data_IF_001954263559
#
_entry.id   IF_001954263559
#
_cell.length_a   1.000
_cell.length_b   1.000
_cell.length_c   1.000
_cell.angle_alpha   90.00
_cell.angle_beta   90.00
_cell.angle_gamma   90.00
#
_symmetry.space_group_name_H-M   'P 1'
#
loop_
_entity.id
_entity.type
_entity.pdbx_description
1 polymer ?
#
# COMPACT_ATOMS: atom_id res chain seq x y z
N UNK A 1 -23.57 -19.97 12.32
CA UNK A 1 -24.26 -19.82 11.09
C UNK A 1 -23.62 -20.34 9.86
N UNK A 2 -24.21 -21.61 9.40
CA UNK A 2 -23.49 -22.49 8.11
C UNK A 2 -23.72 -21.18 6.90
N UNK A 3 -22.70 -21.35 6.11
CA UNK A 3 -22.06 -21.28 4.97
C UNK A 3 -20.98 -21.74 4.30
N UNK A 4 -21.01 -22.65 3.96
CA UNK A 4 -20.42 -23.68 2.87
C UNK A 4 -21.05 -23.17 1.45
N UNK A 5 -20.34 -22.32 0.54
CA UNK A 5 -20.17 -22.35 -1.15
C UNK A 5 -19.48 -22.95 -1.63
N UNK A 6 -19.33 -24.03 -2.04
CA UNK A 6 -18.39 -24.59 -3.08
C UNK A 6 -19.08 -23.67 -4.34
N UNK A 7 -17.75 -23.31 -4.60
CA UNK A 7 -17.28 -22.72 -5.95
C UNK A 7 -16.84 -23.67 -7.26
N UNK A 8 -17.29 -24.67 -7.67
CA UNK A 8 -16.82 -25.23 -8.72
C UNK A 8 -16.47 -24.61 -9.92
N UNK A 9 -14.82 -24.38 -9.92
CA UNK A 9 -14.52 -24.33 -11.02
C UNK A 9 -13.25 -23.63 -11.06
N UNK A 10 -11.94 -24.00 -11.14
CA UNK A 10 -10.68 -23.54 -11.09
C UNK A 10 -10.29 -24.71 -10.27
N UNK A 11 -10.37 -26.09 -9.93
CA UNK A 11 -9.45 -27.43 -9.35
C UNK A 11 -8.69 -26.70 -8.23
N UNK A 12 -9.17 -25.76 -7.18
CA UNK A 12 -8.25 -25.39 -6.44
C UNK A 12 -9.71 -25.53 -5.08
N UNK A 13 -9.26 -26.33 -4.57
CA UNK A 13 -10.75 -26.68 -3.54
C UNK A 13 -10.01 -25.98 -2.30
N UNK A 14 -10.17 -24.80 -2.04
CA UNK A 14 -9.68 -23.88 -0.44
C UNK A 14 -10.82 -24.12 0.85
N UNK A 15 -10.24 -25.47 1.18
CA UNK A 15 -11.17 -25.46 2.27
C UNK A 15 -11.07 -24.34 3.21
N UNK A 16 -11.91 -23.58 3.15
CA UNK A 16 -11.71 -22.47 4.40
C UNK A 16 -12.20 -23.03 6.14
N UNK A 17 -11.40 -22.84 6.61
CA UNK A 17 -10.88 -23.63 7.77
C UNK A 17 -11.45 -22.06 8.64
N UNK A 18 -12.80 -22.49 9.65
CA UNK A 18 -13.00 -21.71 10.62
C UNK A 18 -11.52 -21.42 10.96
N UNK A 19 -10.68 -20.04 10.89
CA UNK A 19 -10.23 -19.50 12.12
C UNK A 19 -10.90 -18.94 13.22
N UNK A 20 -10.86 -19.91 14.43
CA UNK A 20 -11.26 -19.47 15.62
C UNK A 20 -9.81 -18.23 16.12
N UNK A 21 -10.24 -16.87 15.95
CA UNK A 21 -9.73 -15.75 16.43
C UNK A 21 -9.91 -15.71 17.68
N UNK A 22 -8.52 -15.93 18.38
CA UNK A 22 -8.35 -15.65 19.62
C UNK A 22 -8.97 -14.31 20.60
N UNK A 23 -9.06 -14.30 21.74
CA UNK A 23 -9.64 -12.67 22.28
C UNK A 23 -8.82 -11.84 21.70
N UNK A 24 -7.55 -12.01 22.23
CA UNK A 24 -6.72 -10.95 21.70
C UNK A 24 -6.48 -10.46 20.68
N UNK A 25 -6.62 -11.06 19.73
CA UNK A 25 -7.09 -10.77 18.17
C UNK A 25 -8.12 -10.16 17.90
N UNK A 26 -9.62 -10.45 18.54
CA UNK A 26 -10.70 -9.57 18.22
C UNK A 26 -10.58 -8.57 19.15
N UNK A 27 -9.99 -8.00 20.41
CA UNK A 27 -9.37 -7.00 20.95
C UNK A 27 -8.51 -6.36 19.35
N UNK A 28 -7.70 -6.67 19.18
CA UNK A 28 -6.74 -5.69 17.62
C UNK A 28 -7.03 -5.55 16.84
N UNK A 29 -8.44 -6.52 16.50
CA UNK A 29 -9.53 -6.59 14.87
C UNK A 29 -10.12 -4.91 15.58
N UNK A 30 -10.69 -4.76 16.84
CA UNK A 30 -11.83 -4.26 17.24
C UNK A 30 -11.13 -2.81 16.79
N UNK A 31 -10.26 -2.23 17.49
CA UNK A 31 -9.49 -0.97 17.36
C UNK A 31 -9.09 -0.95 15.87
N UNK A 32 -9.09 -1.67 15.12
CA UNK A 32 -8.44 -1.42 14.12
C UNK A 32 -9.94 -0.92 13.32
N UNK A 33 -11.01 -1.46 13.37
CA UNK A 33 -12.12 -1.50 12.51
C UNK A 33 -13.08 0.11 12.55
N UNK A 34 -13.37 0.56 11.27
CA UNK A 34 -13.59 1.77 11.11
C UNK A 34 -15.27 1.43 10.92
N UNK A 35 -16.21 2.24 11.86
CA UNK A 35 -17.06 1.85 12.59
C UNK A 35 -17.92 3.20 11.45
N UNK A 36 -16.80 4.52 11.20
CA UNK A 36 -17.70 5.24 10.70
C UNK A 36 -16.75 5.77 9.23
N UNK A 37 -17.52 6.72 8.40
CA UNK A 37 -16.84 7.04 6.99
C UNK A 37 -15.65 7.79 7.78
N UNK A 38 -14.54 7.72 6.86
CA UNK A 38 -13.39 8.32 6.69
C UNK A 38 -13.34 9.80 6.10
N UNK A 39 -14.34 10.11 5.04
CA UNK A 39 -14.34 11.12 4.21
C UNK A 39 -15.57 12.08 5.09
N UNK A 40 -16.66 11.35 5.37
CA UNK A 40 -17.98 12.06 5.53
C UNK A 40 -17.88 12.54 7.17
N UNK A 41 -16.99 11.31 8.17
CA UNK A 41 -17.42 11.22 9.82
C UNK A 41 -18.86 10.32 9.90
N UNK A 42 -19.71 9.73 9.22
CA UNK A 42 -21.25 9.65 9.17
C UNK A 42 -20.85 8.08 9.45
N UNK A 43 -21.67 7.60 9.89
CA UNK A 43 -21.69 5.71 10.21
C UNK A 43 -22.28 4.98 9.06
N UNK A 44 -23.33 5.81 8.18
CA UNK A 44 -24.20 4.86 7.35
C UNK A 44 -23.23 4.04 6.34
N UNK A 45 -22.47 3.43 6.95
CA UNK A 45 -21.64 2.50 5.84
C UNK A 45 -22.37 0.81 5.39
N UNK A 46 -22.38 0.46 4.10
CA UNK A 46 -22.66 -0.65 4.32
C UNK A 46 -21.78 -1.86 3.42
N UNK A 47 -21.34 -2.96 3.85
CA UNK A 47 -20.41 -3.83 3.24
C UNK A 47 -20.84 -4.17 1.93
N UNK A 48 -19.97 -4.28 1.14
CA UNK A 48 -19.81 -4.24 -0.31
C UNK A 48 -19.38 -5.82 -1.04
N UNK A 49 -18.35 -5.88 -0.59
CA UNK A 49 -17.10 -7.05 -0.49
C UNK A 49 -16.64 -7.42 0.71
N UNK A 50 -16.20 -8.73 0.64
CA UNK A 50 -15.58 -9.37 1.70
C UNK A 50 -14.92 -10.56 1.37
N UNK A 51 -13.48 -10.76 1.30
CA UNK A 51 -12.58 -11.60 0.71
C UNK A 51 -12.34 -12.44 2.32
N UNK A 52 -12.82 -12.29 3.17
CA UNK A 52 -12.60 -12.74 4.32
C UNK A 52 -11.51 -12.45 5.38
N UNK A 53 -10.33 -13.30 6.06
CA UNK A 53 -9.04 -12.96 6.75
C UNK A 53 -8.04 -13.15 5.70
N UNK A 54 -7.13 -12.22 5.70
CA UNK A 54 -5.97 -12.40 4.73
C UNK A 54 -4.53 -11.53 5.30
N UNK A 55 -3.31 -12.40 5.12
CA UNK A 55 -2.37 -11.99 5.83
C UNK A 55 -1.94 -10.64 4.93
N UNK A 56 -1.38 -9.69 5.93
CA UNK A 56 -0.73 -8.30 5.25
C UNK A 56 0.03 -8.79 3.80
N UNK A 57 -0.05 -8.03 2.91
CA UNK A 57 0.44 -8.04 1.14
C UNK A 57 2.28 -7.60 1.89
N UNK A 58 3.13 -8.70 0.43
CA UNK A 58 4.40 -8.73 1.40
C UNK A 58 4.85 -9.39 2.06
N UNK A 59 3.97 -9.27 3.28
CA UNK A 59 5.03 -10.38 4.48
C UNK A 59 5.15 -11.68 4.54
N UNK A 60 5.98 -11.73 3.53
CA UNK A 60 6.87 -12.98 3.63
C UNK A 60 6.78 -14.02 5.07
N UNK A 61 6.78 -15.01 5.35
CA UNK A 61 7.14 -15.77 6.30
C UNK A 61 8.70 -16.21 6.01
N UNK A 62 9.20 -15.93 7.29
CA UNK A 62 11.05 -16.38 6.76
C UNK A 62 11.04 -18.30 7.26
N UNK A 63 10.30 -18.33 7.86
CA UNK A 63 9.52 -19.87 8.38
C UNK A 63 8.54 -20.09 8.16
N UNK A 64 8.44 -21.56 7.47
CA UNK A 64 6.86 -22.62 7.04
C UNK A 64 5.76 -22.33 8.20
N UNK A 65 6.07 -22.41 9.10
CA UNK A 65 5.52 -22.77 10.42
C UNK A 65 5.36 -21.80 11.25
N UNK A 66 5.77 -20.28 10.86
CA UNK A 66 5.22 -19.17 11.44
C UNK A 66 4.22 -18.66 11.07
N UNK A 67 3.98 -18.00 12.34
CA UNK A 67 2.18 -17.15 12.43
C UNK A 67 2.29 -16.41 12.09
N UNK A 68 1.14 -15.95 11.27
CA UNK A 68 0.99 -14.19 10.46
C UNK A 68 0.00 -14.15 11.41
N UNK A 69 -0.23 -12.46 11.39
CA UNK A 69 -1.90 -12.18 11.94
C UNK A 69 -2.40 -12.06 10.66
N UNK A 70 -3.76 -11.82 10.72
CA UNK A 70 -4.35 -11.87 9.41
C UNK A 70 -5.84 -10.75 9.99
N UNK A 71 -5.84 -10.05 9.11
CA UNK A 71 -6.88 -9.11 8.72
C UNK A 71 -8.09 -8.88 7.68
N UNK A 72 -8.97 -8.53 8.41
CA UNK A 72 -10.23 -8.59 7.05
C UNK A 72 -10.05 -8.15 6.44
N UNK A 73 -10.29 -8.59 5.11
CA UNK A 73 -10.29 -7.75 4.27
C UNK A 73 -11.43 -7.75 3.66
N UNK A 74 -11.78 -6.29 3.46
CA UNK A 74 -13.22 -6.12 3.10
C UNK A 74 -13.81 -4.76 2.77
N UNK A 75 -14.44 -4.44 1.80
CA UNK A 75 -14.91 -2.84 1.33
C UNK A 75 -16.19 -2.43 1.80
N UNK A 76 -16.22 -1.89 2.35
CA UNK A 76 -17.43 -0.57 3.03
C UNK A 76 -17.81 0.43 2.07
N UNK A 77 -18.77 0.73 1.76
CA UNK A 77 -19.29 2.27 0.98
C UNK A 77 -20.48 2.60 1.93
N UNK A 78 -19.93 4.07 1.70
CA UNK A 78 -20.82 4.82 2.43
C UNK A 78 -22.14 5.16 1.72
N UNK A 79 -23.32 4.89 2.30
CA UNK A 79 -24.62 5.63 1.42
C UNK A 79 -24.71 7.17 1.51
N UNK A 80 -23.88 7.90 2.46
CA UNK A 80 -24.27 9.65 2.58
C UNK A 80 -23.32 9.83 1.53
N UNK A 81 -22.05 9.92 1.53
CA UNK A 81 -20.95 10.62 0.50
C UNK A 81 -20.27 9.52 -0.76
N UNK A 82 -20.81 8.04 -0.81
CA UNK A 82 -20.40 7.62 -1.62
C UNK A 82 -19.00 6.90 -1.61
N UNK A 83 -17.92 7.24 -0.68
CA UNK A 83 -17.12 6.45 -0.57
C UNK A 83 -16.74 5.42 -0.36
N UNK A 84 -15.70 4.88 -0.69
CA UNK A 84 -15.35 3.24 -0.67
C UNK A 84 -14.24 2.96 0.39
N UNK A 85 -14.60 2.51 1.66
CA UNK A 85 -13.07 2.10 2.33
C UNK A 85 -12.96 0.65 2.43
N UNK A 86 -11.63 0.84 3.05
CA UNK A 86 -11.51 -0.53 4.09
C UNK A 86 -11.83 -0.22 5.49
N UNK A 87 -12.71 -1.98 5.82
CA UNK A 87 -13.10 -1.99 7.06
C UNK A 87 -12.40 -1.82 8.37
N UNK A 88 -11.27 -1.94 7.87
CA UNK A 88 -9.90 -1.98 8.61
C UNK A 88 -8.81 -1.42 8.23
N UNK A 89 -8.06 -0.76 8.98
CA UNK A 89 -7.13 -0.05 8.96
C UNK A 89 -5.87 -0.10 9.82
N UNK A 90 -5.05 -1.49 9.06
CA UNK A 90 -3.76 -1.55 9.66
C UNK A 90 -2.55 -0.12 10.14
N UNK A 91 -1.98 0.04 10.90
CA UNK A 91 -1.06 0.35 11.33
C UNK A 91 -0.11 0.75 10.48
N UNK A 92 0.29 2.07 9.73
CA UNK A 92 1.01 2.02 8.24
C UNK A 92 2.38 1.46 8.98
N UNK A 93 3.23 2.05 10.39
CA UNK A 93 4.21 1.57 10.62
C UNK A 93 4.25 -0.07 10.65
N UNK A 94 3.57 -1.02 10.55
CA UNK A 94 3.46 -2.35 10.41
C UNK A 94 3.63 -2.69 9.32
N UNK A 95 2.62 -1.98 8.42
CA UNK A 95 2.68 -2.63 6.49
C UNK A 95 4.20 -2.23 6.19
N UNK A 96 5.02 -1.20 6.06
CA UNK A 96 5.59 -0.41 5.55
C UNK A 96 7.06 0.02 6.11
N UNK A 97 7.34 -0.02 7.68
CA UNK A 97 8.15 0.19 8.08
C UNK A 97 9.59 -0.80 7.24
N UNK A 98 9.34 -1.99 6.77
CA UNK A 98 10.35 -2.69 5.86
C UNK A 98 9.13 -3.51 5.30
N UNK A 99 9.80 -3.06 3.48
CA UNK A 99 8.89 -3.29 2.64
C UNK A 99 10.02 -4.02 1.52
N UNK A 100 9.48 -5.30 0.73
CA UNK A 100 10.21 -5.98 0.54
C UNK A 100 9.96 -6.41 -1.46
N UNK A 101 8.79 -5.13 -1.26
CA UNK A 101 8.63 -5.50 -3.19
C UNK A 101 9.43 -4.04 -3.46
N UNK A 102 10.35 -3.97 -4.47
CA UNK A 102 10.91 -3.35 -5.49
C UNK A 102 10.28 -2.78 -6.65
N UNK A 103 9.62 -1.67 -6.48
CA UNK A 103 9.30 -0.88 -8.09
C UNK A 103 9.54 -1.11 -9.13
N UNK A 104 11.55 -1.03 -8.74
CA UNK A 104 12.52 -0.80 -10.23
C UNK A 104 12.09 -2.21 -10.68
N UNK A 105 11.83 -3.47 -10.49
CA UNK A 105 12.29 -4.68 -10.70
C UNK A 105 11.67 -5.05 -12.10
N UNK A 106 10.10 -4.26 -12.15
CA UNK A 106 9.28 -4.15 -13.22
C UNK A 106 9.90 -3.23 -14.43
N UNK A 107 9.64 -3.60 -15.42
CA UNK A 107 10.67 -2.82 -16.93
C UNK A 107 9.16 -2.22 -17.15
N UNK A 108 7.81 -2.52 -17.11
CA UNK A 108 6.84 -1.77 -17.60
C UNK A 108 6.42 -0.92 -16.49
N UNK A 109 6.94 -1.06 -15.62
CA UNK A 109 7.23 0.31 -14.31
C UNK A 109 7.85 1.90 -14.70
N UNK A 110 9.45 0.95 -15.11
CA UNK A 110 10.36 1.84 -15.35
C UNK A 110 9.80 2.65 -16.76
N UNK A 111 9.63 2.39 -17.83
CA UNK A 111 8.91 2.51 -18.91
C UNK A 111 8.01 3.62 -18.36
N UNK A 112 6.62 3.34 -17.84
CA UNK A 112 5.84 4.13 -17.61
C UNK A 112 6.29 5.03 -16.76
N UNK A 113 7.22 5.35 -15.75
CA UNK A 113 7.35 6.58 -14.85
C UNK A 113 8.69 7.57 -15.91
N UNK A 114 9.17 6.78 -17.18
CA UNK A 114 10.13 7.49 -17.81
C UNK A 114 8.93 8.53 -18.42
N UNK A 115 8.11 7.35 -19.24
CA UNK A 115 7.20 8.51 -20.18
C UNK A 115 6.15 9.37 -19.84
N UNK A 116 6.12 9.50 -18.29
CA UNK A 116 5.28 10.05 -17.26
C UNK A 116 6.38 11.31 -17.02
N UNK A 117 7.53 11.02 -16.32
CA UNK A 117 8.25 12.16 -16.18
C UNK A 117 8.33 13.00 -17.42
N UNK A 118 8.26 12.43 -19.28
CA UNK A 118 8.63 13.66 -19.87
C UNK A 118 7.11 14.31 -20.26
N UNK A 119 6.29 13.36 -19.80
CA UNK A 119 4.94 14.21 -19.94
C UNK A 119 4.73 15.14 -19.06
N UNK A 120 4.75 15.19 -17.98
CA UNK A 120 4.64 16.25 -16.75
C UNK A 120 6.06 17.55 -17.30
N UNK A 121 7.17 16.95 -17.76
CA UNK A 121 8.03 18.51 -18.03
C UNK A 121 7.75 18.96 -18.94
N UNK A 122 6.66 18.55 -19.79
CA UNK A 122 6.15 19.12 -21.44
C UNK A 122 5.26 19.64 -20.68
N UNK A 123 3.95 19.27 -19.83
CA UNK A 123 2.38 20.08 -19.86
C UNK A 123 2.99 20.89 -18.65
N UNK A 124 3.62 20.99 -17.67
CA UNK A 124 3.74 21.67 -16.31
C UNK A 124 5.15 22.57 -16.91
N UNK A 125 5.88 22.35 -17.88
CA UNK A 125 6.50 23.50 -18.70
C UNK A 125 8.06 23.33 -17.54
N UNK A 126 8.25 22.19 -16.86
CA UNK A 126 9.27 21.91 -15.33
C UNK A 126 10.59 22.25 -16.15
N UNK A 127 11.51 22.85 -15.49
CA UNK A 127 13.01 23.23 -15.52
C UNK A 127 13.90 22.65 -14.47
N UNK A 128 14.43 21.97 -15.36
CA UNK A 128 15.62 21.05 -14.41
C UNK A 128 16.89 21.68 -12.79
N UNK A 129 16.49 23.33 -13.30
CA UNK A 129 17.63 24.23 -12.59
C UNK A 129 16.30 24.97 -11.16
N UNK A 130 14.91 24.82 -11.99
CA UNK A 130 14.01 25.97 -10.96
C UNK A 130 12.96 25.07 -10.37
N UNK A 131 12.63 24.18 -10.82
CA UNK A 131 11.70 22.99 -10.29
C UNK A 131 11.75 21.90 -9.27
N UNK A 132 10.69 21.87 -8.39
CA UNK A 132 11.26 20.51 -7.05
C UNK A 132 10.03 19.47 -8.23
N UNK A 133 10.99 18.44 -7.35
CA UNK A 133 9.94 17.10 -7.77
C UNK A 133 10.08 16.63 -6.23
N UNK A 134 9.26 16.09 -5.68
CA UNK A 134 8.82 15.40 -4.41
C UNK A 134 7.85 13.83 -5.12
N UNK A 135 8.45 12.86 -4.73
CA UNK A 135 7.88 11.89 -4.41
C UNK A 135 7.67 11.18 -3.21
N UNK A 136 6.46 11.15 -2.95
CA UNK A 136 6.09 10.36 -1.47
C UNK A 136 5.47 9.39 -1.92
N UNK A 137 5.97 8.24 -1.02
CA UNK A 137 5.83 6.52 -1.05
C UNK A 137 6.89 6.08 -1.91
N UNK A 138 8.14 7.02 -2.16
CA UNK A 138 8.95 6.82 -3.46
C UNK A 138 9.34 5.79 -3.65
N UNK A 139 9.56 4.60 -2.83
CA UNK A 139 10.22 3.07 -2.95
C UNK A 139 11.41 2.95 -3.04
N UNK A 140 11.98 2.41 -4.25
CA UNK A 140 13.46 2.86 -4.39
C UNK A 140 14.07 3.75 -5.39
N UNK A 141 13.07 4.94 -5.68
CA UNK A 141 13.23 6.27 -6.30
C UNK A 141 12.90 5.70 -8.03
N UNK A 142 12.01 5.03 -8.22
CA UNK A 142 12.10 4.30 -9.82
C UNK A 142 11.52 5.81 -10.40
N UNK A 143 10.34 6.26 -9.86
CA UNK A 143 9.73 7.38 -10.13
C UNK A 143 10.48 9.03 -10.46
N UNK A 144 11.58 8.65 -9.72
CA UNK A 144 12.66 9.71 -9.15
C UNK A 144 13.42 9.83 -10.57
N UNK A 145 14.10 8.87 -10.76
CA UNK A 145 15.50 8.24 -11.76
C UNK A 145 15.32 9.22 -13.18
N UNK A 146 13.79 9.13 -13.20
CA UNK A 146 14.10 9.84 -15.02
C UNK A 146 14.14 11.61 -14.91
N UNK A 147 13.78 12.49 -13.88
CA UNK A 147 14.23 13.43 -13.39
C UNK A 147 15.85 13.55 -13.00
N UNK A 148 16.27 12.72 -12.37
CA UNK A 148 17.66 13.01 -12.09
C UNK A 148 18.86 12.18 -13.26
N UNK A 149 18.55 11.93 -14.44
CA UNK A 149 18.76 11.68 -15.69
C UNK A 149 18.33 12.48 -16.43
N UNK A 150 17.17 13.29 -16.30
CA UNK A 150 17.60 14.30 -16.66
C UNK A 150 17.96 16.00 -16.07
N UNK A 151 18.84 15.65 -15.16
CA UNK A 151 19.41 16.15 -14.91
C UNK A 151 18.66 17.62 -13.75
N UNK A 152 17.61 17.24 -13.27
CA UNK A 152 16.59 17.91 -11.81
C UNK A 152 17.59 17.73 -10.96
N UNK A 153 17.99 19.03 -10.32
CA UNK A 153 18.88 19.19 -8.75
C UNK A 153 18.07 19.28 -7.75
N UNK A 154 16.64 19.17 -7.99
CA UNK A 154 15.72 19.52 -6.68
C UNK A 154 14.54 18.90 -6.96
N UNK A 155 15.40 17.33 -6.63
CA UNK A 155 14.28 15.69 -6.75
C UNK A 155 14.35 15.48 -5.55
N UNK A 156 13.58 14.85 -4.62
CA UNK A 156 13.68 14.10 -3.30
C UNK A 156 12.80 13.25 -3.32
N UNK A 157 12.76 12.05 -2.47
CA UNK A 157 11.59 11.46 -1.78
C UNK A 157 11.57 11.10 -0.57
N UNK A 158 10.47 11.34 0.08
CA UNK A 158 10.04 10.21 1.00
C UNK A 158 9.25 8.55 0.99
N UNK A 159 9.80 8.03 2.42
CA UNK A 159 9.67 6.77 2.24
C UNK A 159 10.22 5.79 3.40
N UNK A 160 8.79 5.26 3.96
CA UNK A 160 8.77 4.81 5.28
C UNK A 160 9.72 3.66 5.46
N UNK A 161 9.74 2.62 4.05
CA UNK A 161 10.13 1.49 4.52
C UNK A 161 11.91 1.67 4.76
N UNK A 162 12.82 1.44 4.98
CA UNK A 162 13.90 1.68 5.55
C UNK A 162 14.79 0.86 5.02
N UNK A 163 14.66 0.28 4.28
CA UNK A 163 15.40 -1.14 3.06
C UNK A 163 15.21 -0.15 1.88
N UNK A 164 13.83 0.53 1.32
CA UNK A 164 14.24 1.12 0.48
C UNK A 164 15.04 2.64 0.18
N UNK A 165 14.33 3.31 1.66
CA UNK A 165 14.91 4.53 1.11
C UNK A 165 16.44 4.44 1.56
N UNK A 166 17.20 3.11 2.21
CA UNK A 166 18.50 3.22 1.82
C UNK A 166 18.55 3.12 0.90
N UNK A 167 18.37 1.94 -0.41
CA UNK A 167 18.53 1.59 -1.46
C UNK A 167 18.42 2.79 -2.65
N UNK A 168 17.21 3.69 -2.48
CA UNK A 168 17.20 5.18 -2.74
C UNK A 168 18.46 5.70 -3.20
N UNK A 169 18.78 5.89 -1.72
CA UNK A 169 19.95 7.21 -1.62
C UNK A 169 21.17 6.26 -1.72
N UNK A 170 21.46 5.06 -1.54
CA UNK A 170 22.35 4.25 -2.57
C UNK A 170 22.83 4.47 -4.04
N UNK A 171 21.47 4.45 -4.67
CA UNK A 171 21.41 5.01 -6.07
C UNK A 171 21.32 6.67 -6.17
N UNK A 172 22.21 7.42 -5.14
CA UNK A 172 21.90 8.56 -5.67
C UNK A 172 20.45 9.33 -5.54
N UNK A 173 19.71 8.74 -5.23
CA UNK A 173 17.81 9.95 -5.18
C UNK A 173 18.24 9.78 -3.45
N UNK A 174 18.21 11.24 -3.31
CA UNK A 174 17.76 11.79 -2.06
C UNK A 174 16.34 11.28 -1.48
N UNK A 175 16.50 10.58 -0.60
CA UNK A 175 15.21 9.94 -0.01
C UNK A 175 14.92 9.89 1.56
N UNK A 176 13.85 10.98 2.04
CA UNK A 176 13.98 10.84 3.44
C UNK A 176 12.94 9.40 3.89
N UNK A 177 14.13 8.65 4.99
CA UNK A 177 13.26 7.85 5.36
C UNK A 177 11.97 7.88 6.32
N UNK A 178 10.75 8.05 6.28
CA UNK A 178 9.77 8.50 7.00
C UNK A 178 8.32 8.41 6.43
N UNK A 179 7.67 8.49 7.17
CA UNK A 179 5.85 8.85 7.14
C UNK A 179 6.07 10.41 6.48
N UNK A 180 5.09 10.98 5.66
CA UNK A 180 4.78 12.34 5.13
C UNK A 180 3.21 12.31 6.08
N UNK A 181 3.55 12.57 7.62
CA UNK A 181 2.65 13.21 8.54
C UNK A 181 2.76 14.70 9.15
N UNK A 182 2.21 14.83 9.70
CA UNK A 182 1.77 16.44 10.18
C UNK A 182 3.13 17.19 10.89
#
# INVERSE_FOLDING_TARGET
>A
VRGEREHENYGVTHTVKHILVDENEKKLLMENYKFECRCCGKNNLKRVISLGYQPLANNLLNKKDSKCELYPLEMNYCLDCHNCQLSVVVDPKKMFSNYLYLSSTSQSFREHFNQAAQKYIKEFKLSAKKSYILDIGSNDGVALKPFKDLNFKKIMGIEPAKNLAKLANKNNIKTFNGFLDK
#
